data_IF_139819310366
#
_entry.id   IF_139819310366
#
_cell.length_a   1.000
_cell.length_b   1.000
_cell.length_c   1.000
_cell.angle_alpha   90.00
_cell.angle_beta   90.00
_cell.angle_gamma   90.00
#
_symmetry.space_group_name_H-M   'P 1'
#
loop_
_entity.id
_entity.type
_entity.pdbx_description
1 polymer ?
#
# COMPACT_ATOMS: atom_id res chain seq x y z
N UNK A 1 66.31 59.37 19.88
CA UNK A 1 64.90 59.57 18.54
C UNK A 1 65.45 58.46 17.48
N UNK A 2 64.29 57.05 17.48
CA UNK A 2 64.39 56.31 16.28
C UNK A 2 62.71 55.44 16.44
N UNK A 3 62.46 55.70 15.64
CA UNK A 3 61.05 55.56 15.26
C UNK A 3 60.55 54.27 14.64
N UNK A 4 60.24 53.50 15.35
CA UNK A 4 59.85 51.97 15.20
C UNK A 4 58.82 51.97 14.08
N UNK A 5 58.61 51.64 13.14
CA UNK A 5 57.65 51.19 12.06
C UNK A 5 56.99 49.87 12.11
N UNK A 6 56.34 49.86 12.51
CA UNK A 6 55.26 48.65 12.24
C UNK A 6 54.36 48.50 11.33
N UNK A 7 54.76 47.69 10.24
CA UNK A 7 54.23 47.27 8.97
C UNK A 7 53.07 46.59 9.13
N UNK A 8 51.74 47.06 9.30
CA UNK A 8 50.12 46.42 9.38
C UNK A 8 50.19 45.39 8.31
N UNK A 9 50.43 44.64 7.44
CA UNK A 9 50.10 43.49 6.67
C UNK A 9 50.16 41.96 7.33
N UNK A 10 49.35 41.39 8.06
CA UNK A 10 49.27 40.33 8.80
C UNK A 10 47.56 40.07 7.32
N UNK A 11 48.18 39.44 6.50
CA UNK A 11 47.16 38.92 5.65
C UNK A 11 46.32 37.64 6.43
N UNK A 12 45.45 38.20 6.46
CA UNK A 12 44.47 37.22 7.35
C UNK A 12 43.78 35.87 6.02
N UNK A 13 44.79 35.11 5.71
CA UNK A 13 44.37 33.92 4.76
C UNK A 13 43.40 33.13 5.49
N UNK A 14 41.32 33.49 5.44
CA UNK A 14 40.82 32.60 5.64
C UNK A 14 40.57 31.47 5.04
N UNK A 15 41.23 30.54 4.87
CA UNK A 15 41.20 29.21 4.13
C UNK A 15 39.37 28.35 4.90
N UNK A 16 38.33 29.84 4.38
CA UNK A 16 37.56 28.91 4.40
C UNK A 16 37.52 27.22 3.69
N UNK A 17 37.98 26.37 3.97
CA UNK A 17 37.37 24.99 3.75
C UNK A 17 35.99 24.65 4.14
N UNK A 18 35.53 25.40 3.44
CA UNK A 18 33.71 24.89 3.43
C UNK A 18 33.49 23.55 2.90
N UNK A 19 32.88 22.61 3.88
CA UNK A 19 32.39 21.13 3.90
C UNK A 19 31.41 21.57 2.89
N UNK A 20 31.94 21.27 1.47
CA UNK A 20 30.98 20.58 0.44
C UNK A 20 30.91 19.45 0.91
N UNK A 21 30.04 19.12 1.52
CA UNK A 21 29.23 17.70 1.85
C UNK A 21 28.55 17.24 0.44
N UNK A 22 29.06 16.65 -0.34
CA UNK A 22 28.36 16.13 -1.60
C UNK A 22 27.26 15.77 -1.36
N UNK A 23 26.21 16.65 -1.34
CA UNK A 23 24.47 16.64 -1.69
C UNK A 23 24.02 15.68 -2.87
N UNK A 24 23.94 14.54 -3.03
CA UNK A 24 23.61 13.23 -3.68
C UNK A 24 22.22 13.70 -4.01
N UNK A 25 22.40 14.07 -4.95
CA UNK A 25 21.12 14.37 -5.74
C UNK A 25 19.76 13.27 -5.74
N UNK A 26 19.26 12.92 -4.73
CA UNK A 26 18.12 12.43 -3.95
C UNK A 26 17.06 11.78 -4.91
N UNK A 27 17.27 12.70 -6.42
CA UNK A 27 16.47 12.42 -7.41
C UNK A 27 16.65 11.72 -8.52
N UNK A 28 17.85 10.56 -8.09
CA UNK A 28 18.42 9.55 -8.84
C UNK A 28 17.85 8.17 -8.46
N UNK A 29 17.02 8.33 -6.63
CA UNK A 29 16.74 7.16 -6.57
C UNK A 29 15.83 6.64 -6.79
N UNK A 30 15.22 5.60 -7.30
CA UNK A 30 13.71 5.01 -7.85
C UNK A 30 12.75 4.66 -6.90
N UNK A 31 11.81 5.44 -6.71
CA UNK A 31 10.69 5.30 -5.55
C UNK A 31 9.92 4.19 -6.05
N UNK A 32 9.29 3.64 -4.74
CA UNK A 32 9.06 2.40 -4.58
C UNK A 32 7.61 2.11 -4.16
N UNK A 33 7.06 0.94 -4.42
CA UNK A 33 5.62 1.35 -4.02
C UNK A 33 4.96 0.15 -3.73
N UNK A 34 4.34 -0.41 -2.72
CA UNK A 34 3.20 -1.23 -2.78
C UNK A 34 2.02 -1.44 -2.50
N UNK A 35 1.65 -2.47 -2.86
CA UNK A 35 0.17 -2.38 -3.40
C UNK A 35 -0.43 -3.36 -3.28
N UNK A 36 -2.07 -3.38 -2.87
CA UNK A 36 -3.15 -4.42 -2.62
C UNK A 36 -4.26 -3.93 -3.30
N UNK A 37 -4.90 -4.91 -3.52
CA UNK A 37 -5.73 -4.55 -5.25
C UNK A 37 -5.91 -3.21 -5.66
N UNK A 38 -6.40 -2.18 -5.46
CA UNK A 38 -6.78 -1.04 -5.69
C UNK A 38 -5.75 0.50 -4.75
N UNK A 39 -5.23 -0.31 -3.64
CA UNK A 39 -4.95 0.41 -2.20
C UNK A 39 -3.18 0.58 -3.21
N UNK A 40 -2.24 1.47 -2.45
CA UNK A 40 -1.27 1.58 -3.12
C UNK A 40 -0.53 2.76 -2.24
N UNK A 41 0.68 2.05 -1.83
CA UNK A 41 1.37 3.40 -0.80
C UNK A 41 2.94 3.15 -0.86
N UNK A 42 3.51 4.37 -0.77
CA UNK A 42 4.78 4.51 -0.95
C UNK A 42 5.79 4.05 -0.35
N UNK A 43 6.80 3.41 -0.61
CA UNK A 43 7.81 2.77 0.75
C UNK A 43 8.39 4.01 0.81
N UNK A 44 8.84 3.94 2.60
CA UNK A 44 10.09 4.93 2.82
C UNK A 44 11.97 4.34 2.60
N UNK A 45 12.47 5.08 1.79
CA UNK A 45 13.83 4.87 2.08
C UNK A 45 14.56 4.85 3.38
N UNK A 46 15.29 3.43 3.48
CA UNK A 46 16.14 3.42 4.64
C UNK A 46 17.51 3.90 4.48
N UNK A 47 17.85 3.29 3.42
CA UNK A 47 19.27 3.00 2.99
C UNK A 47 19.51 2.97 1.70
N UNK A 48 21.11 3.26 0.74
CA UNK A 48 20.96 3.67 -0.15
C UNK A 48 22.46 3.99 -0.33
N UNK A 49 22.67 2.99 -1.76
CA UNK A 49 24.31 3.30 -2.26
C UNK A 49 24.64 3.69 -3.71
N UNK A 50 25.25 4.65 -4.16
CA UNK A 50 24.93 4.79 -5.21
C UNK A 50 26.06 5.15 -6.28
N UNK A 51 26.49 4.63 -7.00
CA UNK A 51 28.20 4.61 -7.76
C UNK A 51 27.87 6.15 -8.78
N UNK A 52 29.42 7.14 -8.78
CA UNK A 52 28.97 8.37 -9.07
C UNK A 52 30.33 8.48 -9.67
N UNK A 53 30.99 8.39 -11.19
CA UNK A 53 32.20 8.76 -11.40
C UNK A 53 33.48 8.16 -10.73
N UNK A 54 33.16 6.56 -10.19
CA UNK A 54 34.28 5.52 -10.07
C UNK A 54 33.92 6.09 -8.36
N UNK A 55 32.99 6.94 -7.71
CA UNK A 55 32.81 6.85 -6.38
C UNK A 55 31.36 6.38 -5.93
N UNK A 56 31.58 5.42 -4.95
CA UNK A 56 30.05 5.01 -4.19
C UNK A 56 29.61 6.15 -2.90
N UNK A 57 28.88 6.60 -3.42
CA UNK A 57 28.14 7.25 -2.23
C UNK A 57 27.07 6.32 -1.41
N UNK A 58 27.13 6.60 0.12
CA UNK A 58 26.15 5.98 0.55
C UNK A 58 25.34 6.66 1.63
N UNK A 59 23.96 6.93 1.07
CA UNK A 59 23.24 7.90 2.59
C UNK A 59 22.20 6.54 2.93
N UNK A 60 22.71 6.45 4.49
CA UNK A 60 22.40 5.79 5.31
C UNK A 60 21.57 6.55 5.85
N UNK A 61 20.65 6.06 6.32
CA UNK A 61 19.38 7.06 7.33
C UNK A 61 19.56 5.91 8.66
N UNK A 62 19.92 6.42 9.52
CA UNK A 62 20.11 6.26 11.08
C UNK A 62 18.48 5.49 11.37
N UNK A 63 17.79 5.63 10.60
CA UNK A 63 16.60 4.85 10.87
C UNK A 63 16.45 2.78 10.87
N UNK A 64 17.50 1.82 10.71
CA UNK A 64 18.00 0.78 11.09
C UNK A 64 18.00 0.19 12.36
N UNK A 65 18.04 1.56 13.02
CA UNK A 65 18.40 1.40 14.66
C UNK A 65 17.17 2.02 15.72
N UNK A 66 16.06 2.78 14.89
CA UNK A 66 14.76 2.97 15.51
C UNK A 66 13.82 1.92 15.44
N UNK A 67 13.06 1.84 15.93
CA UNK A 67 11.91 0.70 16.49
C UNK A 67 10.81 1.58 14.87
N UNK A 68 10.28 0.74 14.78
CA UNK A 68 9.34 0.73 13.20
C UNK A 68 8.52 1.80 13.35
N UNK A 69 7.73 1.26 14.62
CA UNK A 69 6.52 2.47 14.73
C UNK A 69 6.85 4.23 14.97
N UNK A 70 8.51 4.14 15.32
CA UNK A 70 8.78 5.74 14.72
C UNK A 70 8.62 6.03 13.40
N UNK A 71 8.59 5.31 12.46
CA UNK A 71 8.74 5.96 11.11
C UNK A 71 7.36 5.98 10.64
N UNK A 72 7.58 7.43 9.84
CA UNK A 72 6.44 8.07 9.66
C UNK A 72 5.73 6.81 8.40
N UNK A 73 5.90 5.46 8.33
CA UNK A 73 5.38 4.27 7.51
C UNK A 73 3.77 4.39 7.26
N UNK A 74 3.62 4.91 5.76
CA UNK A 74 2.03 4.94 5.65
C UNK A 74 1.66 3.14 5.50
N UNK A 75 0.56 3.10 5.96
CA UNK A 75 -0.48 1.72 6.47
C UNK A 75 -0.83 1.21 4.88
N UNK A 76 -0.58 -0.27 4.75
CA UNK A 76 -1.52 -0.59 3.65
C UNK A 76 -2.19 -1.77 4.35
N UNK A 77 -3.65 -1.17 4.24
CA UNK A 77 -4.80 -2.36 4.96
C UNK A 77 -4.74 -3.66 3.89
N UNK A 78 -4.89 -4.86 4.79
CA UNK A 78 -4.95 -5.74 3.78
C UNK A 78 -6.01 -6.57 4.42
N UNK A 79 -6.94 -8.00 3.57
CA UNK A 79 -7.53 -8.90 4.21
C UNK A 79 -6.50 -9.84 4.33
N UNK A 80 -6.81 -10.78 5.52
CA UNK A 80 -5.92 -12.01 5.09
C UNK A 80 -5.42 -13.01 4.11
N UNK A 81 -4.10 -13.29 3.49
CA UNK A 81 -3.51 -14.03 2.46
C UNK A 81 -3.75 -12.92 0.92
N UNK A 82 -4.36 -11.43 1.01
CA UNK A 82 -4.30 -11.00 -0.10
C UNK A 82 -3.25 -10.46 -0.66
N UNK A 83 -3.18 -10.58 -1.85
CA UNK A 83 -1.95 -10.71 -3.12
C UNK A 83 -1.75 -8.69 -2.73
N UNK A 84 -0.31 -8.79 -2.31
CA UNK A 84 0.60 -7.85 -1.94
C UNK A 84 1.63 -7.76 -3.15
N UNK A 85 2.05 -7.05 -4.11
CA UNK A 85 3.06 -6.66 -4.70
C UNK A 85 3.85 -5.37 -4.89
N UNK A 86 5.37 -5.40 -4.69
CA UNK A 86 5.82 -4.26 -5.22
C UNK A 86 6.28 -3.79 -6.35
N UNK A 87 6.89 -2.59 -6.17
CA UNK A 87 6.43 -2.10 -7.73
C UNK A 87 7.93 -0.69 -7.45
N UNK A 88 8.92 -0.51 -8.63
CA UNK A 88 9.75 0.61 -8.55
C UNK A 88 9.07 1.40 -9.66
N UNK A 89 9.49 2.84 -9.62
CA UNK A 89 9.41 4.14 -11.02
C UNK A 89 10.18 3.55 -11.83
N UNK A 90 11.55 2.61 -11.77
CA UNK A 90 12.12 2.12 -12.77
C UNK A 90 12.65 0.41 -12.24
N UNK A 91 12.51 -0.16 -13.32
CA UNK A 91 12.68 -2.13 -12.69
C UNK A 91 13.94 -2.11 -12.17
N UNK A 92 14.31 -2.49 -10.93
CA UNK A 92 14.99 -2.94 -10.67
C UNK A 92 15.69 -4.48 -11.70
N UNK A 93 16.90 -4.43 -11.68
CA UNK A 93 17.72 -5.77 -11.56
C UNK A 93 17.54 -7.33 -10.69
N UNK A 94 17.55 -6.62 -9.26
CA UNK A 94 17.15 -7.64 -8.45
C UNK A 94 16.16 -6.91 -7.28
N UNK A 95 15.63 -8.11 -6.92
CA UNK A 95 14.63 -7.11 -5.81
C UNK A 95 14.38 -8.21 -4.82
N UNK A 96 14.50 -7.79 -3.52
CA UNK A 96 14.12 -9.05 -2.72
C UNK A 96 13.04 -8.10 -1.43
N UNK A 97 11.92 -9.12 -1.11
CA UNK A 97 11.33 -8.71 0.14
C UNK A 97 11.43 -9.58 1.39
N UNK A 98 11.91 -9.17 2.82
CA UNK A 98 11.91 -9.89 3.52
C UNK A 98 11.21 -9.18 4.61
N UNK A 99 10.15 -10.26 5.76
CA UNK A 99 9.95 -9.99 6.99
C UNK A 99 10.29 -9.19 7.64
N UNK A 100 10.24 -8.21 8.77
CA UNK A 100 10.78 -7.59 9.31
C UNK A 100 9.98 -7.78 11.31
N UNK A 101 10.90 -8.39 12.34
CA UNK A 101 10.12 -8.46 13.24
C UNK A 101 10.32 -7.34 14.42
N UNK A 102 10.65 -6.83 13.67
CA UNK A 102 11.04 -5.47 14.21
C UNK A 102 12.81 -5.48 15.22
N UNK A 103 13.36 -6.58 15.18
CA UNK A 103 14.94 -6.83 15.62
C UNK A 103 15.49 -7.18 14.53
N UNK A 104 15.22 -8.18 13.61
CA UNK A 104 16.30 -8.96 12.75
C UNK A 104 14.76 -9.08 11.40
N UNK A 105 15.75 -9.44 10.80
CA UNK A 105 15.25 -9.45 9.01
C UNK A 105 15.02 -11.33 9.29
N UNK A 106 14.08 -11.64 8.41
CA UNK A 106 13.86 -13.32 7.84
C UNK A 106 14.74 -13.57 7.32
N UNK A 107 15.95 -13.94 7.26
CA UNK A 107 16.10 -14.41 5.98
C UNK A 107 16.30 -15.37 5.01
N UNK A 108 15.69 -16.19 5.43
CA UNK A 108 15.05 -16.87 4.67
C UNK A 108 13.50 -17.39 3.99
N UNK A 109 12.85 -16.17 4.49
CA UNK A 109 11.79 -15.97 3.41
C UNK A 109 11.85 -15.24 1.82
N UNK A 110 12.17 -16.32 0.90
CA UNK A 110 11.85 -16.15 -0.40
C UNK A 110 10.35 -15.61 -0.76
N UNK A 111 10.54 -14.14 -1.20
CA UNK A 111 9.03 -13.23 -0.94
C UNK A 111 9.26 -13.45 -2.70
N UNK A 112 8.47 -13.50 -3.69
CA UNK A 112 8.36 -12.95 -4.33
C UNK A 112 7.96 -11.66 -4.71
N UNK A 113 8.94 -10.47 -5.24
CA UNK A 113 7.85 -9.36 -4.86
C UNK A 113 6.85 -8.90 -5.94
N UNK A 114 7.20 -9.29 -7.39
CA UNK A 114 6.13 -9.24 -8.24
C UNK A 114 4.01 -10.16 -7.68
N UNK A 115 4.44 -11.23 -6.92
CA UNK A 115 3.53 -10.81 -5.91
C UNK A 115 3.49 -12.13 -5.04
N UNK A 116 3.47 -11.42 -3.82
CA UNK A 116 3.25 -12.63 -2.31
C UNK A 116 1.83 -12.21 -1.60
N UNK A 117 1.21 -13.38 -0.61
CA UNK A 117 0.38 -13.30 0.00
C UNK A 117 0.65 -12.34 1.33
N UNK A 118 -0.66 -11.34 1.86
CA UNK A 118 -0.43 -10.92 3.05
C UNK A 118 -0.25 -11.58 4.17
N UNK A 119 0.40 -12.03 5.52
CA UNK A 119 -0.01 -12.74 6.76
C UNK A 119 -1.37 -13.19 6.95
N UNK A 120 -1.56 -14.15 7.32
CA UNK A 120 -2.54 -14.72 7.40
C UNK A 120 -3.45 -14.24 9.05
N UNK A 121 -2.40 -13.82 9.81
CA UNK A 121 -2.60 -13.84 11.35
C UNK A 121 -2.74 -12.24 11.39
N UNK A 122 -3.68 -11.67 11.97
CA UNK A 122 -4.45 -10.04 11.96
C UNK A 122 -2.95 -9.18 13.02
N UNK A 123 -3.11 -8.43 12.69
CA UNK A 123 -2.20 -7.42 13.55
C UNK A 123 -0.99 -6.51 12.50
N UNK A 124 -0.38 -6.02 12.68
CA UNK A 124 0.63 -5.08 12.10
C UNK A 124 1.97 -5.72 11.57
N UNK A 125 2.24 -5.65 10.70
CA UNK A 125 2.98 -6.55 9.65
C UNK A 125 4.34 -5.89 9.01
N UNK A 126 5.59 -5.70 9.39
CA UNK A 126 6.77 -5.05 8.79
C UNK A 126 7.62 -5.29 7.28
N UNK A 127 7.54 -4.92 6.58
CA UNK A 127 8.72 -5.27 5.61
C UNK A 127 9.64 -5.10 5.07
N UNK A 128 10.82 -5.15 4.76
CA UNK A 128 11.92 -5.01 4.20
C UNK A 128 12.18 -4.87 2.48
N UNK A 129 12.10 -3.94 1.96
CA UNK A 129 12.70 -4.16 0.28
C UNK A 129 13.55 -3.97 0.27
N UNK A 130 14.51 -5.13 -0.22
CA UNK A 130 15.96 -4.71 -0.62
C UNK A 130 15.92 -4.38 -2.42
N UNK A 131 16.49 -3.79 -3.00
CA UNK A 131 16.65 -3.65 -4.61
C UNK A 131 18.19 -2.82 -5.11
N UNK A 132 18.12 -3.80 -6.31
CA UNK A 132 19.33 -3.35 -7.08
C UNK A 132 19.06 -3.01 -8.57
N UNK A 133 19.98 -1.92 -8.39
CA UNK A 133 20.42 -0.98 -10.57
C UNK A 133 21.56 -1.12 -10.92
N UNK A 134 21.79 -0.82 -11.61
CA UNK A 134 22.47 -0.25 -12.26
C UNK A 134 22.83 1.51 -12.11
N UNK A 135 23.35 2.70 -11.39
CA UNK A 135 24.80 1.78 -10.85
C UNK A 135 24.38 1.50 -9.15
N UNK A 136 23.44 1.79 -8.65
CA UNK A 136 23.10 1.48 -6.70
C UNK A 136 21.97 0.35 -6.63
N UNK A 137 22.49 0.48 -5.34
CA UNK A 137 21.57 -0.62 -4.30
C UNK A 137 20.76 0.49 -3.36
N UNK A 138 19.19 -0.10 -3.16
CA UNK A 138 18.42 0.73 -2.09
C UNK A 138 17.71 -0.44 -0.95
N UNK A 139 17.59 0.19 0.13
CA UNK A 139 16.85 -0.69 0.98
C UNK A 139 15.47 0.09 0.81
N UNK A 140 14.29 -0.29 1.23
CA UNK A 140 13.02 0.35 1.76
C UNK A 140 12.66 -0.46 2.60
N UNK A 141 11.16 0.37 3.66
CA UNK A 141 10.25 -0.40 4.36
C UNK A 141 8.96 0.17 4.35
N UNK A 142 8.17 -0.71 4.22
CA UNK A 142 6.56 -0.86 4.21
C UNK A 142 5.96 -1.07 5.65
N UNK A 143 4.64 -0.98 6.19
CA UNK A 143 4.06 -1.73 7.43
C UNK A 143 2.55 -2.30 6.60
N UNK A 144 2.26 -3.45 7.01
CA UNK A 144 1.29 -3.74 6.52
C UNK A 144 0.04 -3.65 7.97
N UNK A 145 -1.20 -3.45 8.01
CA UNK A 145 -2.04 -4.09 8.29
C UNK A 145 -2.95 -5.40 7.86
N UNK A 146 -2.99 -6.26 8.42
CA UNK A 146 -4.31 -7.13 8.62
C UNK A 146 -5.39 -6.80 9.44
N UNK A 147 -6.26 -6.50 8.84
CA UNK A 147 -7.21 -6.47 9.77
C UNK A 147 -8.39 -7.70 9.70
N UNK A 148 -8.85 -7.64 11.07
CA UNK A 148 -10.13 -9.18 10.88
C UNK A 148 -11.36 -8.37 10.71
N UNK A 149 -11.40 -6.94 10.20
CA UNK A 149 -12.41 -6.22 10.04
C UNK A 149 -12.93 -5.88 8.02
N UNK A 150 -11.85 -6.24 7.46
CA UNK A 150 -11.84 -6.29 5.63
C UNK A 150 -12.38 -7.61 5.47
N UNK A 151 -12.78 -8.43 6.03
CA UNK A 151 -13.33 -9.90 5.91
C UNK A 151 -14.86 -9.97 6.36
N UNK A 152 -15.01 -9.00 7.76
CA UNK A 152 -16.09 -8.81 7.82
C UNK A 152 -17.15 -7.90 7.05
N UNK A 153 -16.29 -6.95 6.98
CA UNK A 153 -17.14 -5.73 5.85
C UNK A 153 -16.92 -6.19 4.69
N UNK A 154 -16.51 -7.12 4.00
CA UNK A 154 -17.04 -7.86 2.79
C UNK A 154 -17.53 -9.03 2.07
N UNK A 155 -17.48 -9.54 3.71
CA UNK A 155 -18.77 -10.51 4.09
C UNK A 155 -20.28 -9.88 4.20
N UNK A 156 -20.50 -8.60 4.55
CA UNK A 156 -21.13 -7.64 5.05
C UNK A 156 -21.86 -6.93 3.90
N UNK A 157 -20.71 -6.73 3.03
CA UNK A 157 -21.27 -6.24 1.72
C UNK A 157 -21.44 -7.36 0.44
N UNK A 158 -21.41 -8.35 0.55
CA UNK A 158 -21.59 -9.78 -0.64
C UNK A 158 -23.08 -10.43 0.29
N UNK A 159 -23.49 -10.31 1.21
CA UNK A 159 -24.53 -10.75 2.09
C UNK A 159 -25.89 -9.39 1.71
N UNK A 160 -25.16 -8.04 1.76
CA UNK A 160 -26.24 -6.68 1.24
C UNK A 160 -26.35 -6.83 -0.59
N UNK A 161 -25.82 -7.70 -1.15
CA UNK A 161 -25.66 -7.75 -2.51
C UNK A 161 -26.45 -8.88 -2.98
N UNK A 162 -26.64 -9.93 -2.20
CA UNK A 162 -27.01 -11.17 -2.10
C UNK A 162 -28.57 -11.18 -2.25
N UNK A 163 -29.27 -10.39 -0.59
CA UNK A 163 -30.22 -10.14 -0.34
C UNK A 163 -31.02 -8.84 -1.07
N UNK A 164 -30.29 -7.72 -1.93
CA UNK A 164 -30.49 -6.86 -3.27
C UNK A 164 -31.03 -7.93 -4.52
N UNK A 165 -30.19 -9.48 -4.72
CA UNK A 165 -30.58 -9.84 -5.71
C UNK A 165 -31.76 -10.93 -5.51
N UNK A 166 -31.95 -11.51 -4.30
CA UNK A 166 -33.29 -12.00 -3.77
C UNK A 166 -34.49 -11.06 -3.77
N UNK A 167 -34.76 -10.01 -3.57
CA UNK A 167 -35.61 -8.85 -3.64
C UNK A 167 -36.30 -8.54 -4.55
N UNK A 168 -35.22 -8.55 -5.55
CA UNK A 168 -35.91 -8.34 -6.93
C UNK A 168 -36.33 -9.59 -7.69
N UNK A 169 -36.23 -11.04 -7.50
CA UNK A 169 -37.11 -12.50 -7.26
C UNK A 169 -38.05 -11.86 -6.96
N UNK A 170 -38.67 -11.91 -5.66
CA UNK A 170 -40.09 -11.73 -5.02
C UNK A 170 -40.89 -10.53 -5.76
N UNK A 171 -39.93 -9.76 -6.46
CA UNK A 171 -40.73 -8.75 -7.06
C UNK A 171 -41.50 -9.46 -8.23
N UNK A 172 -41.00 -10.20 -9.05
CA UNK A 172 -40.80 -10.74 -10.19
C UNK A 172 -42.44 -11.57 -9.87
N UNK A 173 -42.15 -12.13 -8.71
CA UNK A 173 -43.25 -13.43 -8.41
C UNK A 173 -44.53 -12.83 -7.99
N UNK A 174 -44.72 -11.61 -7.22
CA UNK A 174 -45.71 -11.44 -6.80
C UNK A 174 -46.44 -10.00 -8.11
N UNK A 175 -45.66 -9.75 -9.39
CA UNK A 175 -46.47 -9.09 -10.49
C UNK A 175 -47.25 -10.29 -10.91
N UNK A 176 -46.58 -11.22 -10.74
CA UNK A 176 -47.43 -12.51 -11.66
C UNK A 176 -48.58 -13.37 -11.20
N UNK A 177 -48.92 -13.14 -9.82
CA UNK A 177 -49.99 -13.49 -8.99
C UNK A 177 -50.88 -12.65 -9.05
N UNK A 178 -50.91 -10.94 -9.30
CA UNK A 178 -51.78 -10.53 -9.38
C UNK A 178 -52.34 -10.28 -11.16
N UNK A 179 -51.95 -11.20 -11.99
CA UNK A 179 -52.29 -10.48 -13.20
C UNK A 179 -53.43 -12.00 -13.49
N UNK A 180 -52.88 -12.70 -12.35
CA UNK A 180 -54.54 -13.82 -12.20
C UNK A 180 -55.72 -13.85 -11.62
N UNK A 181 -55.65 -13.40 -11.05
CA UNK A 181 -56.83 -12.88 -9.93
C UNK A 181 -58.03 -11.77 -10.45
N UNK A 182 -57.65 -11.38 -11.38
CA UNK A 182 -58.64 -10.06 -12.35
C UNK A 182 -59.51 -10.64 -13.27
N UNK A 183 -59.23 -12.12 -13.46
CA UNK A 183 -59.77 -12.55 -14.48
C UNK A 183 -61.19 -13.70 -14.04
N UNK A 184 -61.59 -13.10 -13.56
CA UNK A 184 -62.85 -14.05 -12.53
C UNK A 184 -64.01 -13.53 -12.17
N UNK A 185 -64.36 -12.37 -12.32
CA UNK A 185 -65.52 -11.71 -12.13
C UNK A 185 -66.47 -11.18 -13.03
N UNK A 186 -67.12 -11.95 -14.03
CA UNK A 186 -67.74 -11.95 -14.85
C UNK A 186 -68.50 -13.02 -15.80
N UNK A 187 -69.57 -13.82 -14.68
CA UNK A 187 -70.47 -14.36 -15.26
C UNK A 187 -71.87 -14.23 -14.51
N UNK A 188 -72.96 -13.55 -15.21
CA UNK A 188 -73.63 -12.62 -14.73
C UNK A 188 -75.38 -13.90 -14.69
N UNK A 189 -75.70 -13.78 -13.88
CA UNK A 189 -77.24 -13.83 -14.18
C UNK A 189 -78.31 -14.89 -14.70
N UNK A 190 -78.89 -15.70 -15.07
CA UNK A 190 -80.23 -15.96 -15.96
C UNK A 190 -80.78 -17.89 -15.35
N UNK A 191 -81.62 -18.30 -14.49
CA UNK A 191 -83.06 -17.18 -14.78
C UNK A 191 -84.18 -18.19 -14.05
N UNK A 192 -84.99 -17.85 -13.39
CA UNK A 192 -85.75 -17.97 -12.42
C UNK A 192 -87.16 -17.83 -13.38
N UNK A 193 -87.64 -19.05 -13.81
CA UNK A 193 -89.39 -19.03 -14.00
C UNK A 193 -89.35 -20.01 -14.09
N UNK A 194 -90.86 -21.32 -13.31
CA UNK A 194 -91.88 -19.87 -12.41
C UNK A 194 -92.64 -21.43 -13.16
N UNK A 195 -93.36 -21.73 -12.02
CA UNK A 195 -94.56 -22.46 -11.83
C UNK A 195 -95.17 -23.53 -10.33
N UNK A 196 -95.81 -22.24 -9.76
CA UNK A 196 -96.99 -22.75 -8.75
C UNK A 196 -98.14 -23.66 -10.05
N UNK A 197 -99.09 -24.15 -8.86
CA UNK A 197 -98.86 -25.39 -7.66
C UNK A 197 -99.37 -27.01 -8.29
#
# INVERSE_FOLDING_TARGET
MRSWRYSPVAAALILTAGLLAPTVASSQIPKGWVRAGADSVELVLMGSCWEKEDVTICADTWYMFREPDSLDLQIVEVGSGESLRVTFSRPPDDVSVMPFNGRTFEENADIDPSRFPAPTLPGTHYYAVSAAWEPGTGMWMFKVQVGSGKETARLERKELNQSKFDGRQWRHSLLMEVITQSGSFLKSSKGRAGRTP
#
